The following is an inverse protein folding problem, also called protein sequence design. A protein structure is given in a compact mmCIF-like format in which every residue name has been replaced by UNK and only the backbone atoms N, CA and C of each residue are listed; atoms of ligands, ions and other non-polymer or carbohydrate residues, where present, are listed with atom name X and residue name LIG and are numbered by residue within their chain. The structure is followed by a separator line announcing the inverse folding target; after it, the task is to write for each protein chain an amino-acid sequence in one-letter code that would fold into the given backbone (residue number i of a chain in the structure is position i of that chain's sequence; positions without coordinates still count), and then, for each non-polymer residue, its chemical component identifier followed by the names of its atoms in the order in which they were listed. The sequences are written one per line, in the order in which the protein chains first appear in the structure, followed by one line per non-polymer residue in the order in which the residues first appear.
data_IF_871388451313
#
_entry.id   IF_871388451313
#
_cell.length_a   1.000
_cell.length_b   1.000
_cell.length_c   1.000
_cell.angle_alpha   90.00
_cell.angle_beta   90.00
_cell.angle_gamma   90.00
#
_symmetry.space_group_name_H-M   'P 1'
#
loop_
_entity.id
_entity.type
_entity.pdbx_description
1 polymer ?
#
# COMPACT_ATOMS: atom_id res chain seq x y z
N UNK A 1 7.52 -15.01 8.05
CA UNK A 1 7.01 -14.30 6.25
C UNK A 1 8.21 -12.82 6.71
N UNK A 2 8.30 -12.03 5.58
CA UNK A 2 9.08 -11.55 4.83
C UNK A 2 8.87 -11.10 3.24
N UNK A 3 9.20 -9.96 3.00
CA UNK A 3 8.94 -8.94 1.88
C UNK A 3 10.30 -9.27 1.38
N UNK A 4 10.37 -9.02 -0.25
CA UNK A 4 11.38 -8.88 -1.17
C UNK A 4 11.41 -8.12 -2.26
N UNK A 5 12.04 -6.94 -1.60
CA UNK A 5 11.63 -5.86 -3.00
C UNK A 5 12.82 -5.72 -3.43
N UNK A 6 12.66 -5.52 -4.86
CA UNK A 6 13.66 -5.83 -6.29
C UNK A 6 13.30 -5.32 -7.17
N UNK A 7 14.93 -4.79 -8.06
CA UNK A 7 14.26 -3.87 -9.24
C UNK A 7 14.52 -4.90 -10.56
N UNK A 8 14.05 -5.13 -11.08
CA UNK A 8 14.06 -5.93 -12.62
C UNK A 8 14.39 -4.86 -13.62
N UNK A 9 14.97 -4.99 -14.33
CA UNK A 9 15.55 -4.26 -15.53
C UNK A 9 15.86 -5.39 -17.03
N UNK A 10 14.97 -5.68 -17.95
CA UNK A 10 14.72 -6.63 -19.18
C UNK A 10 16.40 -6.05 -19.78
N UNK A 11 16.71 -5.29 -19.88
CA UNK A 11 17.39 -4.61 -20.55
C UNK A 11 18.90 -3.74 -20.26
N UNK A 12 20.56 -3.81 -20.64
CA UNK A 12 21.42 -3.17 -20.04
C UNK A 12 21.67 -2.01 -19.61
N UNK A 13 20.50 -1.15 -20.22
CA UNK A 13 20.25 0.17 -19.85
C UNK A 13 20.36 0.87 -18.33
N UNK A 14 20.97 0.33 -17.72
CA UNK A 14 20.80 0.89 -16.23
C UNK A 14 20.27 2.02 -16.02
N UNK A 15 19.12 2.05 -15.40
CA UNK A 15 18.24 3.35 -15.56
C UNK A 15 17.50 3.53 -14.07
N UNK A 16 17.34 2.35 -13.15
CA UNK A 16 16.82 2.13 -12.05
C UNK A 16 17.72 2.27 -10.94
N UNK A 17 18.99 2.61 -11.05
CA UNK A 17 19.95 2.96 -9.90
C UNK A 17 19.26 3.88 -8.93
N UNK A 18 18.43 5.13 -9.39
CA UNK A 18 18.10 5.85 -8.47
C UNK A 18 17.04 5.01 -7.41
N UNK A 19 16.17 3.80 -7.97
CA UNK A 19 15.82 3.49 -6.91
C UNK A 19 16.55 2.21 -6.05
N UNK A 20 17.47 1.83 -6.64
CA UNK A 20 18.11 0.67 -5.69
C UNK A 20 18.83 1.81 -4.79
N UNK A 21 19.54 2.93 -5.12
CA UNK A 21 19.73 3.52 -4.16
C UNK A 21 18.46 4.17 -2.88
N UNK A 22 17.56 4.13 -3.33
CA UNK A 22 16.27 4.42 -2.29
C UNK A 22 15.89 3.03 -1.58
N UNK A 23 16.49 2.38 -1.83
CA UNK A 23 16.25 1.10 -1.10
C UNK A 23 17.59 0.63 -0.31
N UNK A 24 18.70 1.71 0.15
CA UNK A 24 19.29 1.93 1.33
C UNK A 24 18.92 1.70 2.55
N UNK A 25 19.53 1.40 3.68
CA UNK A 25 18.72 0.95 4.59
C UNK A 25 18.34 2.97 5.52
N UNK A 26 19.18 3.66 5.08
CA UNK A 26 18.84 5.41 6.08
C UNK A 26 17.65 5.99 5.20
N UNK A 27 17.84 5.43 3.67
CA UNK A 27 16.68 5.96 3.20
C UNK A 27 15.51 5.08 2.90
N UNK A 28 15.49 3.70 3.01
CA UNK A 28 14.60 3.45 2.73
C UNK A 28 13.62 3.14 4.39
N UNK A 29 14.20 3.28 5.50
CA UNK A 29 13.79 3.30 6.59
C UNK A 29 12.59 4.72 6.57
N UNK A 30 13.48 5.59 6.37
CA UNK A 30 12.00 6.86 5.75
C UNK A 30 11.25 6.83 5.02
N UNK A 31 11.27 6.33 3.83
CA UNK A 31 10.82 5.73 2.94
C UNK A 31 9.21 5.25 3.63
N UNK A 32 9.53 3.84 4.75
CA UNK A 32 8.07 3.12 5.03
C UNK A 32 7.74 3.98 6.35
N UNK A 33 8.73 4.88 7.18
CA UNK A 33 7.69 5.74 8.06
C UNK A 33 6.95 6.71 7.51
N UNK A 34 7.29 7.21 6.74
CA UNK A 34 6.42 7.80 5.75
C UNK A 34 4.96 7.32 5.29
N UNK A 35 5.01 6.05 4.66
CA UNK A 35 4.17 5.19 4.13
C UNK A 35 3.02 4.67 5.69
N UNK A 36 3.59 3.96 6.77
CA UNK A 36 2.78 4.01 7.75
C UNK A 36 2.50 5.21 8.17
N UNK A 37 2.77 6.72 8.10
CA UNK A 37 2.15 8.02 8.52
C UNK A 37 0.82 7.77 7.89
N UNK A 38 1.49 8.33 6.66
CA UNK A 38 0.51 8.46 5.19
C UNK A 38 -0.87 7.29 5.39
N UNK A 39 -0.64 6.03 6.10
CA UNK A 39 -1.83 4.96 5.67
C UNK A 39 -2.70 5.60 6.51
N UNK A 40 -2.53 6.59 8.12
CA UNK A 40 -2.97 6.44 8.71
C UNK A 40 -4.51 7.97 8.26
N UNK A 41 -4.03 8.51 7.25
CA UNK A 41 -5.64 9.33 6.45
C UNK A 41 -5.75 9.03 5.40
N UNK A 42 -7.00 9.15 5.20
CA UNK A 42 -7.30 9.25 3.38
C UNK A 42 -7.85 10.72 3.34
N UNK A 43 -7.84 11.28 1.99
CA UNK A 43 -9.12 12.69 1.72
C UNK A 43 -10.28 12.09 1.33
N UNK A 44 -10.80 10.78 1.52
CA UNK A 44 -11.92 10.33 1.19
C UNK A 44 -12.06 9.76 2.19
N UNK A 45 -12.25 10.19 3.12
CA UNK A 45 -12.36 10.04 4.95
C UNK A 45 -13.95 10.80 4.97
N UNK A 46 -14.67 10.33 5.78
CA UNK A 46 -14.92 9.24 6.43
C UNK A 46 -15.45 7.72 5.46
N UNK A 47 -16.20 7.76 3.99
CA UNK A 47 -16.29 6.95 3.68
C UNK A 47 -15.27 5.90 3.19
N UNK A 48 -14.37 6.08 3.04
CA UNK A 48 -13.34 5.29 3.14
C UNK A 48 -12.88 4.31 3.84
N UNK A 49 -12.97 4.73 5.54
CA UNK A 49 -12.73 4.01 6.95
C UNK A 49 -13.92 2.71 7.31
N UNK A 50 -14.78 3.59 6.73
CA UNK A 50 -16.05 2.57 6.90
C UNK A 50 -16.42 1.32 5.72
N UNK A 51 -15.68 1.17 4.93
CA UNK A 51 -15.66 0.28 3.70
C UNK A 51 -14.78 -0.86 4.78
N UNK A 52 -15.33 -2.35 4.50
CA UNK A 52 -15.85 -2.89 5.29
C UNK A 52 -15.22 -4.03 4.24
N UNK A 53 -14.43 -5.36 4.49
CA UNK A 53 -13.62 -6.19 3.43
C UNK A 53 -15.09 -7.25 4.34
N UNK A 54 -15.30 -8.17 2.77
CA UNK A 54 -16.29 -9.21 3.21
C UNK A 54 -17.82 -8.61 3.29
N UNK A 55 -17.79 -7.60 2.64
CA UNK A 55 -19.20 -6.96 2.76
C UNK A 55 -19.95 -6.84 1.36
N UNK A 56 -21.05 -7.79 1.13
CA UNK A 56 -20.91 -8.27 -0.43
C UNK A 56 -19.96 -8.88 -1.32
N UNK A 57 -20.02 -8.10 -2.58
CA UNK A 57 -18.91 -8.58 -3.30
C UNK A 57 -17.91 -7.39 -3.20
N UNK A 58 -17.35 -6.95 -2.18
CA UNK A 58 -16.71 -6.11 -1.83
C UNK A 58 -15.02 -6.99 -1.00
N UNK A 59 -13.91 -7.03 -2.08
CA UNK A 59 -12.97 -7.92 -2.18
C UNK A 59 -11.90 -6.65 -1.22
N UNK A 60 -12.21 -5.38 -0.83
CA UNK A 60 -11.11 -4.27 0.06
C UNK A 60 -11.99 -3.37 1.20
N UNK A 61 -10.94 -3.46 1.98
CA UNK A 61 -11.34 -3.42 3.39
C UNK A 61 -11.33 -1.37 2.84
N UNK A 62 -11.10 -0.77 3.95
CA UNK A 62 -10.24 0.78 4.00
C UNK A 62 -9.18 0.85 3.11
N UNK A 63 -9.59 0.72 2.09
CA UNK A 63 -8.42 0.88 0.17
C UNK A 63 -9.20 1.80 -0.56
N UNK A 64 -8.94 2.82 -1.34
CA UNK A 64 -9.37 3.81 -2.62
C UNK A 64 -8.10 4.21 -3.37
N UNK A 65 -8.18 5.04 -4.48
CA UNK A 65 -7.37 5.52 -5.30
C UNK A 65 -6.85 7.03 -4.62
N UNK A 66 -7.22 7.65 -3.41
CA UNK A 66 -6.65 8.67 -2.51
C UNK A 66 -5.43 8.04 -1.47
N UNK A 67 -5.25 6.56 -1.27
CA UNK A 67 -5.01 5.82 -0.19
C UNK A 67 -3.98 4.56 -0.66
N UNK A 68 -4.55 3.55 -1.34
CA UNK A 68 -3.80 2.70 -1.72
C UNK A 68 -3.74 1.63 -3.01
N UNK A 69 -4.89 1.92 -3.61
CA UNK A 69 -5.00 1.30 -4.93
C UNK A 69 -3.54 2.37 -5.78
N UNK A 70 -3.12 1.64 -7.09
CA UNK A 70 -2.36 1.98 -7.12
C UNK A 70 -2.65 1.83 -9.20
N UNK A 71 -1.79 2.24 -10.12
CA UNK A 71 -2.20 2.38 -11.86
C UNK A 71 -2.49 0.84 -11.63
N UNK A 72 -3.39 0.45 -12.70
CA UNK A 72 -3.68 -0.96 -13.24
C UNK A 72 -2.30 -1.96 -13.48
N UNK A 73 -1.54 -1.19 -14.39
CA UNK A 73 -0.49 -1.59 -14.83
C UNK A 73 0.57 -1.96 -13.55
N UNK A 74 0.30 -1.31 -12.84
CA UNK A 74 1.48 -1.68 -11.58
C UNK A 74 1.48 -2.43 -10.65
N UNK A 75 0.00 -2.71 -10.37
CA UNK A 75 -0.46 -4.38 -9.60
C UNK A 75 -1.06 -5.57 -10.38
N UNK A 76 0.05 -6.45 -10.03
CA UNK A 76 -0.46 -7.52 -11.00
C UNK A 76 -2.03 -8.60 -10.28
N UNK A 77 -1.87 -8.11 -9.17
CA UNK A 77 -3.18 -8.52 -8.43
C UNK A 77 -4.20 -7.32 -8.08
N UNK A 78 -4.85 -6.87 -8.96
CA UNK A 78 -5.29 -6.14 -9.57
C UNK A 78 -5.96 -5.00 -8.09
N UNK A 79 -5.00 -4.70 -7.55
CA UNK A 79 -5.71 -4.01 -6.09
C UNK A 79 -6.80 -4.58 -5.27
N UNK A 80 -6.44 -5.76 -5.16
CA UNK A 80 -7.58 -6.25 -4.40
C UNK A 80 -7.35 -7.31 -3.10
N UNK A 81 -8.24 -7.69 -2.01
CA UNK A 81 -7.40 -7.78 -0.25
C UNK A 81 -6.47 -6.36 0.26
N UNK A 82 -7.39 -5.44 -0.30
CA UNK A 82 -6.43 -4.39 0.31
C UNK A 82 -7.13 -3.73 1.55
N UNK A 83 -6.49 -3.59 2.57
CA UNK A 83 -7.21 -2.64 4.02
C UNK A 83 -6.17 -1.91 4.92
N UNK A 84 -5.90 -0.46 4.56
CA UNK A 84 -4.71 0.09 5.36
C UNK A 84 -4.77 0.12 6.91
N UNK A 85 -6.40 -0.66 7.37
CA UNK A 85 -6.12 -0.54 8.55
C UNK A 85 -5.49 -1.87 9.37
N UNK A 86 -4.58 -2.66 8.32
CA UNK A 86 -3.60 -3.67 8.63
C UNK A 86 -2.34 -2.96 9.16
N UNK A 87 -2.01 -2.50 8.67
CA UNK A 87 -1.27 -1.55 9.40
C UNK A 87 -1.10 -0.41 10.39
N UNK A 88 -2.37 0.07 10.39
CA UNK A 88 -2.41 1.14 11.18
C UNK A 88 -3.58 1.67 11.22
N UNK A 89 -4.38 2.20 12.38
CA UNK A 89 -5.55 2.20 12.80
C UNK A 89 -5.98 3.43 11.20
N UNK A 90 -7.55 3.24 11.48
CA UNK A 90 -7.69 4.51 10.56
C UNK A 90 -9.06 4.76 11.23
N UNK A 91 -9.82 5.90 10.79
CA UNK A 91 -10.61 6.60 12.01
C UNK A 91 -11.96 5.77 12.40
N UNK A 92 -12.74 4.95 11.72
CA UNK A 92 -13.77 3.99 12.34
C UNK A 92 -13.21 2.36 12.07
N UNK A 93 -12.15 2.36 12.00
CA UNK A 93 -11.54 0.98 12.05
C UNK A 93 -10.34 0.70 13.30
N UNK A 94 -9.84 -0.16 14.14
CA UNK A 94 -8.63 -0.50 14.84
C UNK A 94 -8.34 -1.75 14.51
N UNK A 95 -8.78 -2.32 13.92
CA UNK A 95 -8.64 -3.84 13.58
C UNK A 95 -8.47 -3.93 11.96
N UNK A 96 -7.28 -4.08 11.39
CA UNK A 96 -7.35 -4.23 9.75
C UNK A 96 -7.51 -5.99 9.73
N UNK A 97 -8.15 -6.14 8.63
CA UNK A 97 -8.32 -7.50 7.99
C UNK A 97 -6.95 -8.12 7.19
N UNK A 98 -6.56 -8.92 7.31
CA UNK A 98 -5.55 -9.73 6.68
C UNK A 98 -6.23 -11.31 6.35
N UNK A 99 -6.58 -11.48 5.16
CA UNK A 99 -7.31 -12.26 4.33
C UNK A 99 -5.97 -12.78 3.64
#
# INVERSE_FOLDING_TARGET
AGILIYTSSPSSDGSLGGLVEQGKKPKFNIILQKALRKSRLCSMEPLCSFARLGTGNKTNGSACHACLYLPETSCESMNNLLDRAFVQNTLSSEIGLFA
#
